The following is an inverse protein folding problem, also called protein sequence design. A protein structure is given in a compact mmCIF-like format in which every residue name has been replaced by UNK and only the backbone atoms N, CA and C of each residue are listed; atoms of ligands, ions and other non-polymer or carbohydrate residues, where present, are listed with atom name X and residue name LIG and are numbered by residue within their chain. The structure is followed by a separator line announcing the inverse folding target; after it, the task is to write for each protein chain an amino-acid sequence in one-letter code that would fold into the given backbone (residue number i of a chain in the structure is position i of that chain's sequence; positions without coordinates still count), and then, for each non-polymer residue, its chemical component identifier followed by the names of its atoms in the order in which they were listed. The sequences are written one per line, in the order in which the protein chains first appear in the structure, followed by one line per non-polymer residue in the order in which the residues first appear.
data_IF_423026386409
#
_entry.id   IF_423026386409
#
_cell.length_a   1.000
_cell.length_b   1.000
_cell.length_c   1.000
_cell.angle_alpha   90.00
_cell.angle_beta   90.00
_cell.angle_gamma   90.00
#
_symmetry.space_group_name_H-M   'P 1'
#
loop_
_entity.id
_entity.type
_entity.pdbx_description
1 polymer ?
#
# COMPACT_ATOMS: atom_id res chain seq x y z
N UNK A 1 -13.07 35.78 15.39
CA UNK A 1 -12.12 34.01 15.05
C UNK A 1 -12.04 33.84 13.35
N UNK A 2 -13.61 33.96 12.49
CA UNK A 2 -13.99 33.39 11.59
C UNK A 2 -12.88 33.86 10.57
N UNK A 3 -13.18 35.10 10.43
CA UNK A 3 -12.64 36.00 9.76
C UNK A 3 -11.18 36.16 9.80
N UNK A 4 -10.32 36.01 11.34
CA UNK A 4 -9.04 36.00 11.23
C UNK A 4 -8.22 34.90 10.46
N UNK A 5 -9.06 33.33 10.58
CA UNK A 5 -8.59 32.14 10.39
C UNK A 5 -9.03 32.20 8.85
N UNK A 6 -9.71 32.85 7.84
CA UNK A 6 -9.68 33.14 6.97
C UNK A 6 -9.07 33.90 6.00
N UNK A 7 -8.44 35.05 6.52
CA UNK A 7 -7.47 35.64 6.02
C UNK A 7 -5.71 34.55 6.61
N UNK A 8 -5.86 34.36 7.43
CA UNK A 8 -4.59 33.06 7.70
C UNK A 8 -4.74 32.21 6.32
N UNK A 9 -5.61 31.77 6.49
CA UNK A 9 -5.93 30.33 5.20
C UNK A 9 -5.51 30.69 3.45
N UNK A 10 -6.07 32.10 3.71
CA UNK A 10 -5.74 33.11 2.28
C UNK A 10 -4.36 32.99 1.93
N UNK A 11 -3.21 33.84 3.12
CA UNK A 11 -2.54 34.01 3.09
C UNK A 11 -1.38 32.45 2.94
N UNK A 12 -1.95 32.06 3.36
CA UNK A 12 -1.20 30.21 3.27
C UNK A 12 -1.06 29.90 2.06
N UNK A 13 -2.48 30.14 0.81
CA UNK A 13 -2.74 29.54 -0.17
C UNK A 13 -2.18 30.41 -1.05
N UNK A 14 -2.00 31.70 -0.99
CA UNK A 14 -1.22 32.71 -1.76
C UNK A 14 0.26 32.52 -1.54
N UNK A 15 1.03 32.07 -0.34
CA UNK A 15 2.43 31.58 -0.24
C UNK A 15 2.74 30.16 -0.87
N UNK A 16 2.09 29.68 -0.64
CA UNK A 16 1.98 28.29 -1.89
C UNK A 16 1.73 28.49 -3.05
N UNK A 17 1.08 29.39 -3.27
CA UNK A 17 1.18 29.83 -4.95
C UNK A 17 2.18 30.41 -5.72
N UNK A 18 2.65 31.21 -5.04
CA UNK A 18 3.82 32.00 -5.24
C UNK A 18 5.58 31.15 -5.15
N UNK A 19 5.52 30.06 -4.08
CA UNK A 19 6.31 28.75 -3.94
C UNK A 19 6.64 27.90 -5.26
N UNK A 20 5.07 28.03 -5.67
CA UNK A 20 4.82 27.12 -7.15
C UNK A 20 5.51 27.57 -8.30
N UNK A 21 5.12 28.84 -8.36
CA UNK A 21 5.42 29.37 -9.39
C UNK A 21 7.12 29.55 -9.66
N UNK A 22 7.52 29.87 -8.32
CA UNK A 22 8.75 30.04 -8.38
C UNK A 22 9.56 28.77 -8.75
N UNK A 23 9.05 27.95 -8.02
CA UNK A 23 9.63 26.18 -8.01
C UNK A 23 9.52 25.90 -9.94
N UNK A 24 8.27 26.38 -10.79
CA UNK A 24 8.32 26.20 -11.95
C UNK A 24 9.05 26.96 -12.77
N UNK A 25 9.25 28.31 -12.46
CA UNK A 25 10.88 29.45 -13.18
C UNK A 25 12.06 28.51 -12.95
N UNK A 26 12.14 27.63 -11.79
CA UNK A 26 13.47 27.47 -11.69
C UNK A 26 13.55 26.35 -12.53
N UNK A 27 12.68 25.50 -12.34
CA UNK A 27 12.49 24.17 -13.45
C UNK A 27 12.67 24.54 -14.60
N UNK A 28 11.73 25.26 -15.69
CA UNK A 28 12.03 25.72 -16.66
C UNK A 28 13.74 26.82 -17.45
N UNK A 29 14.15 27.12 -16.49
CA UNK A 29 15.74 27.43 -16.36
C UNK A 29 16.25 26.43 -16.76
N UNK A 30 16.13 25.04 -16.39
CA UNK A 30 16.83 23.81 -16.38
C UNK A 30 16.67 22.72 -17.18
N UNK A 31 15.82 23.61 -18.29
CA UNK A 31 15.21 22.70 -19.98
C UNK A 31 15.64 24.19 -20.97
N UNK A 32 16.62 23.24 -21.66
CA UNK A 32 16.63 24.13 -23.18
C UNK A 32 15.96 24.66 -23.83
N UNK A 33 15.72 25.84 -24.21
CA UNK A 33 14.64 26.82 -24.77
C UNK A 33 13.59 25.99 -25.87
N UNK A 34 14.50 25.03 -26.58
CA UNK A 34 13.76 24.17 -27.88
C UNK A 34 12.86 23.71 -26.91
N UNK A 35 12.34 23.18 -25.96
CA UNK A 35 12.09 22.32 -25.07
C UNK A 35 11.31 22.96 -23.98
N UNK A 36 11.18 24.49 -23.60
CA UNK A 36 10.55 24.93 -22.55
C UNK A 36 9.33 25.08 -22.39
N UNK A 37 8.86 25.38 -24.18
CA UNK A 37 7.74 25.86 -24.34
C UNK A 37 6.71 24.81 -23.98
N UNK A 38 7.02 22.93 -24.67
CA UNK A 38 5.90 21.79 -24.49
C UNK A 38 6.70 21.57 -22.78
N UNK A 39 7.59 21.49 -22.21
CA UNK A 39 7.71 21.11 -20.81
C UNK A 39 6.91 22.35 -19.80
N UNK A 40 6.50 23.43 -20.02
CA UNK A 40 5.66 23.97 -19.75
C UNK A 40 4.19 23.56 -19.53
N UNK A 41 3.96 23.24 -20.94
CA UNK A 41 2.85 22.51 -20.87
C UNK A 41 2.43 20.75 -20.04
N UNK A 42 3.57 20.16 -19.78
CA UNK A 42 3.91 19.16 -19.35
C UNK A 42 3.71 19.27 -17.60
N UNK A 43 4.24 20.24 -17.10
CA UNK A 43 3.67 20.80 -15.96
C UNK A 43 2.25 21.24 -15.74
N UNK A 44 1.45 22.31 -16.84
CA UNK A 44 0.25 22.40 -16.80
C UNK A 44 -0.67 21.25 -17.01
N UNK A 45 -0.40 20.20 -17.57
CA UNK A 45 -1.07 18.77 -17.79
C UNK A 45 -0.75 18.23 -16.53
N UNK A 46 0.79 17.70 -15.55
CA UNK A 46 0.57 17.42 -14.17
C UNK A 46 -0.40 17.95 -13.32
N UNK A 47 -0.52 19.38 -13.36
CA UNK A 47 -1.27 20.11 -12.50
C UNK A 47 -2.84 19.81 -12.58
N UNK A 48 -3.19 19.82 -14.12
CA UNK A 48 -4.51 19.26 -14.86
C UNK A 48 -4.86 17.78 -14.24
N UNK A 49 -4.34 17.26 -13.57
CA UNK A 49 -4.29 15.82 -13.76
C UNK A 49 -4.05 14.87 -14.90
N UNK A 50 -3.72 15.52 -15.81
CA UNK A 50 -3.76 14.98 -17.56
C UNK A 50 -1.96 14.25 -17.47
N UNK A 51 -2.28 12.99 -16.50
CA UNK A 51 -0.60 12.42 -16.35
C UNK A 51 -0.19 11.61 -18.01
N UNK A 52 -1.48 11.09 -18.53
CA UNK A 52 -0.86 10.55 -20.28
C UNK A 52 -0.37 11.70 -20.89
N UNK A 53 -1.06 12.83 -20.66
CA UNK A 53 -0.29 13.89 -21.78
C UNK A 53 0.86 14.37 -21.43
N UNK A 54 1.01 14.39 -19.98
CA UNK A 54 2.54 14.90 -19.29
C UNK A 54 3.42 14.00 -19.66
N UNK A 55 3.47 12.51 -19.36
CA UNK A 55 4.06 11.74 -19.96
C UNK A 55 4.37 11.90 -21.34
N UNK A 56 3.32 11.84 -21.96
CA UNK A 56 3.82 11.79 -23.78
C UNK A 56 4.60 12.66 -23.99
N UNK A 57 4.59 14.25 -23.24
CA UNK A 57 5.56 15.05 -23.69
C UNK A 57 6.91 14.60 -23.05
N UNK A 58 6.88 14.54 -21.76
CA UNK A 58 8.46 14.09 -21.33
C UNK A 58 9.30 13.26 -21.94
N UNK A 59 8.33 11.89 -22.44
CA UNK A 59 8.88 10.88 -23.63
C UNK A 59 9.57 11.59 -24.76
N UNK A 60 8.48 12.83 -25.53
CA UNK A 60 8.71 13.22 -26.34
C UNK A 60 10.23 13.97 -26.49
N UNK A 61 10.35 14.85 -25.60
CA UNK A 61 11.82 15.35 -24.65
C UNK A 61 12.93 14.72 -24.93
N UNK A 62 12.80 13.21 -23.95
CA UNK A 62 13.64 12.84 -23.94
C UNK A 62 14.27 11.71 -25.15
N UNK A 63 13.20 11.81 -26.29
CA UNK A 63 13.36 11.15 -27.16
C UNK A 63 14.90 12.35 -28.14
N UNK A 64 15.01 13.16 -27.66
CA UNK A 64 15.30 14.21 -28.61
C UNK A 64 17.06 14.17 -28.17
N UNK A 65 18.05 13.56 -29.27
CA UNK A 65 19.57 13.91 -28.11
C UNK A 65 20.15 14.97 -27.30
N UNK A 66 19.24 16.40 -27.37
CA UNK A 66 19.90 17.26 -26.66
C UNK A 66 18.89 17.51 -25.41
N UNK A 67 17.47 15.74 -25.10
CA UNK A 67 16.60 16.05 -24.14
C UNK A 67 16.73 15.14 -23.21
N UNK A 68 17.57 13.96 -23.80
CA UNK A 68 17.63 12.68 -22.90
C UNK A 68 18.51 12.93 -21.32
N UNK A 69 19.17 14.05 -20.69
CA UNK A 69 19.92 14.06 -19.96
C UNK A 69 18.90 15.45 -19.35
N UNK A 70 17.77 15.36 -19.39
CA UNK A 70 17.59 16.45 -18.72
C UNK A 70 16.92 16.48 -17.73
N UNK A 71 17.12 16.58 -16.28
CA UNK A 71 17.13 15.53 -15.32
C UNK A 71 15.79 16.38 -14.59
N UNK A 72 15.26 17.34 -15.01
CA UNK A 72 13.79 18.14 -15.02
C UNK A 72 12.92 17.13 -15.07
N UNK A 73 13.34 16.78 -16.66
CA UNK A 73 12.21 16.18 -17.79
C UNK A 73 12.13 14.76 -16.49
N UNK A 74 13.31 14.17 -16.95
CA UNK A 74 13.33 12.30 -15.90
C UNK A 74 12.63 12.74 -14.54
N UNK A 75 13.02 14.15 -13.51
CA UNK A 75 11.91 13.74 -12.22
C UNK A 75 10.45 13.86 -12.21
N UNK A 76 10.21 14.73 -13.61
CA UNK A 76 8.73 14.81 -13.78
C UNK A 76 8.36 13.69 -14.25
N UNK A 77 9.10 12.87 -15.15
CA UNK A 77 8.50 11.48 -15.60
C UNK A 77 8.27 10.31 -14.47
N UNK A 78 9.17 10.26 -13.60
CA UNK A 78 9.39 9.43 -12.47
C UNK A 78 7.96 9.70 -11.63
N UNK A 79 7.27 10.91 -11.66
CA UNK A 79 6.43 11.34 -10.55
C UNK A 79 5.31 10.91 -11.51
N UNK A 80 4.76 11.18 -12.71
CA UNK A 80 3.67 11.02 -13.51
C UNK A 80 3.81 9.62 -14.14
N UNK A 81 4.41 8.88 -14.31
CA UNK A 81 4.15 7.11 -14.63
C UNK A 81 3.56 6.68 -13.36
N UNK A 82 3.68 6.58 -12.54
CA UNK A 82 2.68 6.19 -11.14
C UNK A 82 1.61 6.45 -11.26
N UNK A 83 1.48 7.20 -11.59
CA UNK A 83 0.02 8.26 -11.44
C UNK A 83 -0.78 7.83 -13.04
N UNK A 84 0.03 7.27 -14.10
CA UNK A 84 -0.61 6.97 -15.47
C UNK A 84 -1.13 5.85 -14.97
N UNK A 85 0.16 4.98 -14.03
CA UNK A 85 -0.71 3.56 -13.66
C UNK A 85 -1.47 3.14 -13.03
N UNK A 86 -1.69 4.15 -11.77
CA UNK A 86 -2.90 4.23 -10.85
C UNK A 86 -4.52 4.44 -11.63
N UNK A 87 -3.99 5.47 -13.01
CA UNK A 87 -5.60 5.66 -13.37
C UNK A 87 -5.73 4.04 -14.40
N UNK A 88 -4.78 3.80 -14.97
CA UNK A 88 -4.96 2.34 -15.48
C UNK A 88 -5.70 1.10 -14.86
N UNK A 89 -5.09 1.14 -13.65
CA UNK A 89 -6.23 0.35 -12.53
C UNK A 89 -7.07 1.15 -12.29
N UNK A 90 -7.39 2.10 -12.01
CA UNK A 90 -8.77 2.40 -11.82
C UNK A 90 -9.92 2.41 -12.99
N UNK A 91 -9.35 2.81 -13.80
CA UNK A 91 -10.38 3.18 -14.91
C UNK A 91 -10.75 2.35 -15.70
N UNK A 92 -9.38 0.93 -15.38
CA UNK A 92 -9.85 -0.95 -16.05
C UNK A 92 -9.38 -0.49 -17.62
N UNK A 93 -8.38 0.84 -18.08
CA UNK A 93 -8.42 0.66 -19.69
C UNK A 93 -7.87 0.33 -20.65
N UNK A 94 -6.91 -1.32 -20.24
CA UNK A 94 -6.16 -1.88 -20.63
C UNK A 94 -4.95 -1.72 -21.34
N UNK A 95 -4.94 -0.38 -20.52
CA UNK A 95 -3.04 -0.09 -20.82
C UNK A 95 -2.08 -0.26 -19.70
N UNK A 96 -2.26 -0.76 -18.80
CA UNK A 96 -1.76 -1.11 -17.37
C UNK A 96 -0.36 -1.73 -17.98
N UNK A 97 -0.59 -2.75 -19.27
CA UNK A 97 0.73 -3.32 -19.54
C UNK A 97 1.41 -2.86 -20.12
N UNK A 98 1.21 -2.27 -21.48
CA UNK A 98 1.98 -1.43 -21.93
C UNK A 98 2.56 -0.29 -21.37
N UNK A 99 2.27 0.82 -20.09
CA UNK A 99 2.56 1.62 -19.42
C UNK A 99 3.16 1.40 -18.46
N UNK A 100 3.07 -0.04 -17.77
CA UNK A 100 4.13 -0.56 -16.94
C UNK A 100 5.56 -0.78 -17.71
N UNK A 101 5.54 -1.81 -18.88
CA UNK A 101 6.50 -1.48 -19.38
C UNK A 101 7.21 -0.48 -19.93
N UNK A 102 6.71 0.45 -20.33
CA UNK A 102 7.34 1.94 -20.52
C UNK A 102 7.88 2.37 -19.28
N UNK A 103 7.02 2.21 -18.16
CA UNK A 103 7.56 2.74 -17.06
C UNK A 103 9.07 1.87 -16.53
N UNK A 104 9.08 0.80 -16.71
CA UNK A 104 10.54 -0.21 -16.37
C UNK A 104 11.41 0.36 -17.30
N UNK A 105 11.04 0.30 -18.37
CA UNK A 105 11.78 0.71 -19.07
C UNK A 105 12.61 1.96 -19.25
N UNK A 106 11.94 3.29 -18.21
CA UNK A 106 12.42 3.68 -17.90
C UNK A 106 13.37 4.52 -16.88
N UNK A 107 12.30 3.31 -15.99
CA UNK A 107 13.41 3.26 -14.92
C UNK A 107 15.19 2.56 -15.12
N UNK A 108 15.04 1.55 -15.90
CA UNK A 108 16.23 1.00 -16.42
C UNK A 108 17.64 1.75 -16.88
N UNK A 109 16.92 2.87 -17.60
CA UNK A 109 17.43 3.74 -18.83
C UNK A 109 17.94 5.14 -17.85
N UNK A 110 17.29 5.37 -16.05
CA UNK A 110 17.81 6.42 -15.29
C UNK A 110 19.20 6.16 -14.52
N UNK A 111 19.64 6.99 -13.82
CA UNK A 111 20.41 7.13 -11.86
C UNK A 111 20.14 6.78 -11.08
N UNK A 112 19.61 5.50 -10.83
CA UNK A 112 18.92 4.71 -9.75
C UNK A 112 19.52 5.83 -8.32
N UNK A 113 19.01 7.06 -7.81
CA UNK A 113 19.89 7.96 -6.82
C UNK A 113 18.89 7.84 -5.96
N UNK A 114 18.81 8.20 -4.84
CA UNK A 114 18.19 8.00 -3.32
C UNK A 114 16.71 9.11 -3.48
N UNK A 115 16.31 9.63 -4.33
CA UNK A 115 15.45 10.42 -5.04
C UNK A 115 14.74 9.40 -5.78
N UNK A 116 14.94 8.75 -6.79
CA UNK A 116 14.26 7.51 -7.68
C UNK A 116 13.98 6.93 -6.81
N UNK A 117 14.27 6.49 -5.60
CA UNK A 117 14.27 5.47 -4.63
C UNK A 117 13.09 5.84 -3.85
N UNK A 118 13.58 7.37 -3.24
CA UNK A 118 12.44 7.30 -2.30
C UNK A 118 10.81 7.50 -3.35
N UNK A 119 10.50 7.64 -4.84
CA UNK A 119 9.45 7.38 -5.42
C UNK A 119 8.97 6.23 -5.99
N UNK A 120 10.09 5.28 -5.93
CA UNK A 120 9.48 3.43 -6.01
C UNK A 120 9.61 2.92 -4.52
N UNK A 121 9.37 3.92 -3.54
CA UNK A 121 8.43 3.89 -2.43
C UNK A 121 7.21 4.57 -2.66
N UNK A 122 7.35 5.55 -2.67
CA UNK A 122 5.65 6.40 -2.63
C UNK A 122 4.92 5.41 -3.87
N UNK A 123 5.05 5.27 -5.05
CA UNK A 123 4.84 3.98 -5.80
C UNK A 123 4.37 2.45 -5.20
N UNK A 124 5.16 2.14 -4.39
CA UNK A 124 4.78 0.58 -3.51
C UNK A 124 3.42 1.29 -2.70
N UNK A 125 3.54 2.17 -2.05
CA UNK A 125 2.81 2.30 -0.81
C UNK A 125 1.63 3.03 -1.26
N UNK A 126 1.12 3.79 -2.53
CA UNK A 126 0.34 4.19 -3.22
C UNK A 126 -0.64 2.96 -4.12
N UNK A 127 0.11 1.73 -4.50
CA UNK A 127 -0.01 1.03 -5.08
C UNK A 127 -0.66 -0.45 -4.34
N UNK A 128 -0.26 -0.72 -2.84
CA UNK A 128 -1.25 -1.17 -1.84
C UNK A 128 -2.16 -0.34 -1.63
N UNK A 129 -2.35 0.81 -1.98
CA UNK A 129 -3.71 1.17 -1.34
C UNK A 129 -4.61 0.58 -2.78
N UNK A 130 -4.44 -0.10 -3.81
CA UNK A 130 -5.11 -0.01 -5.01
C UNK A 130 -5.73 -2.00 -4.92
N UNK A 131 -5.16 -2.44 -4.11
CA UNK A 131 -5.75 -4.08 -3.84
C UNK A 131 -7.30 -4.19 -3.37
N UNK A 132 -8.06 -3.29 -3.53
CA UNK A 132 -9.47 -3.77 -3.36
C UNK A 132 -9.81 -4.07 -5.02
N UNK A 133 -8.65 -3.18 -5.82
CA UNK A 133 -8.97 -4.30 -7.29
C UNK A 133 -8.64 -5.79 -7.56
N UNK A 134 -9.36 -6.30 -7.55
CA UNK A 134 -9.24 -7.70 -7.52
C UNK A 134 -8.09 -8.40 -8.94
N UNK A 135 -8.63 -7.77 -10.38
CA UNK A 135 -7.65 -7.71 -11.39
C UNK A 135 -6.43 -7.19 -10.92
N UNK A 136 -6.38 -6.47 -10.53
CA UNK A 136 -4.66 -6.23 -10.02
C UNK A 136 -4.06 -7.00 -9.18
N UNK A 137 -4.55 -7.45 -8.42
CA UNK A 137 -3.66 -8.02 -7.31
C UNK A 137 -2.38 -8.81 -7.78
N UNK A 138 -3.05 -9.87 -8.64
CA UNK A 138 -1.96 -10.73 -9.54
C UNK A 138 -0.75 -9.64 -9.99
N UNK A 139 -1.14 -9.01 -10.50
CA UNK A 139 -0.14 -7.92 -11.33
C UNK A 139 0.46 -6.95 -10.51
N UNK A 140 0.55 -6.60 -9.12
CA UNK A 140 1.18 -5.86 -8.23
C UNK A 140 2.40 -7.05 -7.51
N UNK A 141 1.99 -8.50 -7.39
CA UNK A 141 3.13 -9.42 -7.11
C UNK A 141 4.22 -8.95 -8.43
N UNK A 142 3.85 -8.98 -9.93
CA UNK A 142 4.32 -9.29 -10.96
C UNK A 142 5.53 -7.82 -10.69
N UNK A 143 4.70 -6.36 -10.25
CA UNK A 143 5.28 -5.49 -10.39
C UNK A 143 6.38 -5.22 -9.11
N UNK A 144 5.93 -5.89 -7.74
CA UNK A 144 6.94 -5.78 -6.47
C UNK A 144 8.10 -6.66 -6.85
N UNK A 145 8.06 -8.12 -7.27
CA UNK A 145 9.26 -8.58 -8.01
C UNK A 145 10.31 -8.16 -8.92
N UNK A 146 9.71 -7.62 -9.97
CA UNK A 146 10.71 -6.77 -11.22
C UNK A 146 11.15 -5.63 -10.40
N UNK A 147 10.44 -5.23 -9.59
CA UNK A 147 11.13 -3.78 -8.71
C UNK A 147 12.41 -4.58 -7.94
N UNK A 148 12.31 -5.77 -6.92
CA UNK A 148 13.37 -6.35 -6.21
C UNK A 148 14.27 -6.83 -6.99
N UNK A 149 13.94 -8.07 -8.47
CA UNK A 149 14.64 -8.41 -9.17
C UNK A 149 15.68 -7.54 -9.64
N UNK A 150 15.73 -6.43 -10.51
CA UNK A 150 16.01 -5.44 -10.72
C UNK A 150 16.96 -4.61 -9.55
N UNK A 151 16.98 -4.96 -8.39
CA UNK A 151 17.47 -3.84 -7.50
C UNK A 151 17.59 -2.41 -7.49
N UNK A 152 16.50 -1.85 -7.75
CA UNK A 152 16.11 -0.59 -7.88
C UNK A 152 15.86 -0.07 -6.60
N UNK A 153 16.12 -0.78 -5.28
CA UNK A 153 15.63 -0.41 -3.96
C UNK A 153 17.05 -0.62 -3.33
N UNK A 154 17.75 0.05 -2.50
CA UNK A 154 19.09 -0.59 -2.08
C UNK A 154 18.03 -1.14 -0.43
N UNK A 155 19.38 -2.35 -0.05
CA UNK A 155 18.85 -2.51 1.38
C UNK A 155 17.83 -1.84 2.61
N UNK A 156 18.57 -0.54 2.83
CA UNK A 156 17.79 0.54 3.57
C UNK A 156 16.27 -0.06 3.75
N UNK A 157 15.56 -0.01 2.06
CA UNK A 157 14.57 -0.06 1.85
C UNK A 157 13.61 -1.52 1.73
N UNK A 158 14.18 -2.31 2.18
CA UNK A 158 14.02 -3.90 2.66
C UNK A 158 12.77 -4.05 3.25
N UNK A 159 12.68 -3.32 4.45
CA UNK A 159 11.13 -3.61 5.05
C UNK A 159 9.84 -2.87 4.14
N UNK A 160 10.42 -1.84 3.00
CA UNK A 160 8.82 -1.33 2.24
C UNK A 160 8.61 -2.64 1.12
N UNK A 161 9.77 -3.42 0.72
CA UNK A 161 9.54 -4.67 -0.18
C UNK A 161 8.58 -5.51 0.30
N UNK A 162 9.11 -5.80 1.92
CA UNK A 162 8.30 -6.76 2.89
C UNK A 162 7.13 -6.13 2.91
N UNK A 163 6.56 -4.99 3.28
CA UNK A 163 5.46 -4.35 3.38
C UNK A 163 4.68 -5.03 1.95
N UNK A 164 5.19 -4.41 0.97
CA UNK A 164 4.38 -4.86 -0.19
C UNK A 164 4.16 -6.31 -0.55
N UNK A 165 4.89 -7.16 -0.44
CA UNK A 165 4.61 -8.83 -0.10
C UNK A 165 3.86 -9.03 0.75
N UNK A 166 4.00 -8.56 2.13
CA UNK A 166 2.93 -8.62 2.70
C UNK A 166 1.57 -8.45 2.65
N UNK A 167 1.27 -7.04 1.82
CA UNK A 167 0.58 -6.86 1.40
C UNK A 167 -0.61 -7.23 0.55
N UNK A 168 0.47 -8.41 -0.32
CA UNK A 168 0.28 -8.90 -1.58
C UNK A 168 -0.67 -10.22 -1.05
N UNK A 169 0.22 -10.46 0.04
CA UNK A 169 -0.15 -12.21 0.57
C UNK A 169 -1.47 -11.84 1.21
N UNK A 170 -1.90 -10.97 2.00
CA UNK A 170 -3.14 -10.01 2.47
C UNK A 170 -4.30 -10.50 1.80
N UNK A 171 -4.39 -10.56 0.35
CA UNK A 171 -5.24 -11.08 -0.27
C UNK A 171 -5.98 -12.17 -0.93
N UNK A 172 -4.14 -13.09 -0.71
CA UNK A 172 -4.61 -14.36 -0.70
C UNK A 172 -5.20 -15.24 0.52
N UNK A 173 -4.96 -14.65 1.89
CA UNK A 173 -4.77 -15.81 2.83
C UNK A 173 -6.27 -15.26 3.37
N UNK A 174 -7.11 -13.80 3.37
CA UNK A 174 -8.21 -13.84 3.71
C UNK A 174 -9.01 -14.78 2.84
N UNK A 175 -9.10 -15.37 1.58
CA UNK A 175 -9.88 -16.12 1.39
C UNK A 175 -9.33 -17.51 1.35
N UNK A 176 -7.67 -17.98 1.62
CA UNK A 176 -7.19 -19.12 2.28
C UNK A 176 -8.64 -20.27 3.09
N UNK A 177 -9.08 -21.10 2.54
CA UNK A 177 -9.83 -22.02 3.55
C UNK A 177 -8.72 -22.83 4.27
N UNK A 178 -7.42 -23.06 4.46
CA UNK A 178 -6.54 -23.11 5.37
C UNK A 178 -6.25 -22.61 7.12
N UNK A 179 -7.11 -21.40 6.53
CA UNK A 179 -6.50 -20.89 8.39
C UNK A 179 -7.64 -20.47 8.54
N UNK A 180 -7.52 -20.41 9.85
CA UNK A 180 -9.06 -20.04 10.71
C UNK A 180 -9.13 -18.55 10.98
N UNK A 181 -9.51 -17.85 11.08
CA UNK A 181 -10.33 -16.45 11.17
C UNK A 181 -9.39 -15.81 12.19
N UNK A 182 -8.93 -16.65 13.24
CA UNK A 182 -7.90 -16.16 14.15
C UNK A 182 -6.64 -15.52 13.44
N UNK A 183 -5.83 -16.47 12.93
CA UNK A 183 -4.67 -16.76 12.21
C UNK A 183 -4.88 -15.46 11.21
N UNK A 184 -5.97 -15.50 10.23
CA UNK A 184 -6.28 -14.21 9.48
C UNK A 184 -6.19 -13.09 10.04
N UNK A 185 -6.76 -12.48 11.26
CA UNK A 185 -6.82 -11.63 11.93
C UNK A 185 -5.68 -10.96 12.53
N UNK A 186 -4.91 -12.28 12.90
CA UNK A 186 -3.49 -12.01 13.89
C UNK A 186 -2.57 -11.76 12.64
N UNK A 187 -3.00 -12.05 11.35
CA UNK A 187 -1.77 -11.84 10.63
C UNK A 187 -1.87 -10.33 10.10
N UNK A 188 -3.48 -9.61 9.54
CA UNK A 188 -3.86 -8.27 9.32
C UNK A 188 -3.13 -7.75 10.84
N UNK A 189 -3.23 -8.05 11.96
CA UNK A 189 -2.85 -7.23 13.07
C UNK A 189 -1.21 -7.34 13.08
N UNK A 190 -0.24 -8.20 12.87
CA UNK A 190 1.64 -7.72 12.26
C UNK A 190 1.03 -7.38 11.45
N UNK A 191 0.99 -7.51 10.50
CA UNK A 191 1.02 -6.39 9.16
C UNK A 191 0.95 -4.52 9.88
N UNK A 192 -0.49 -4.37 10.52
CA UNK A 192 -0.79 -3.13 11.09
C UNK A 192 0.60 -2.49 12.07
N UNK A 193 0.39 -3.48 12.97
CA UNK A 193 1.41 -3.08 14.43
C UNK A 193 2.94 -3.28 13.50
N UNK A 194 2.97 -3.40 12.33
CA UNK A 194 4.34 -3.24 11.74
C UNK A 194 4.92 -2.51 11.02
N UNK A 195 3.39 -1.88 9.89
CA UNK A 195 3.52 -0.98 8.86
C UNK A 195 2.80 0.10 8.94
N UNK A 196 1.82 0.21 9.71
CA UNK A 196 1.07 1.02 9.53
C UNK A 196 0.57 2.04 11.03
N UNK A 197 0.95 1.47 12.21
CA UNK A 197 0.08 1.89 13.58
C UNK A 197 0.76 3.12 13.47
N UNK A 198 2.25 3.27 13.48
CA UNK A 198 3.07 4.64 13.79
C UNK A 198 2.87 5.71 12.71
N UNK A 199 2.35 5.43 11.94
CA UNK A 199 2.23 6.19 10.73
C UNK A 199 0.56 7.35 10.99
N UNK A 200 -0.40 6.69 11.87
CA UNK A 200 -1.23 7.45 12.04
C UNK A 200 -1.59 8.20 13.21
N UNK A 201 -2.14 9.34 12.20
CA UNK A 201 -2.08 10.56 12.91
C UNK A 201 -3.04 10.90 14.28
N UNK A 202 -3.87 10.38 14.11
CA UNK A 202 -5.02 10.78 14.72
C UNK A 202 -5.05 9.53 15.71
N UNK A 203 -5.17 9.85 16.77
CA UNK A 203 -5.38 9.46 18.56
C UNK A 203 -6.14 8.63 18.51
N UNK A 204 -6.95 8.87 18.30
CA UNK A 204 -8.90 8.00 18.50
C UNK A 204 -8.09 6.94 17.77
N UNK A 205 -7.96 6.90 16.11
CA UNK A 205 -7.53 5.90 15.52
C UNK A 205 -6.59 4.66 15.99
N UNK A 206 -5.35 5.78 16.35
CA UNK A 206 -4.30 4.60 16.58
C UNK A 206 -4.52 3.68 18.02
N UNK A 207 -5.37 4.40 18.38
CA UNK A 207 -5.46 3.31 19.87
C UNK A 207 -6.94 2.82 19.83
N UNK A 208 -7.99 2.56 18.27
CA UNK A 208 -8.83 1.65 17.81
C UNK A 208 -7.91 0.35 17.16
N UNK A 209 -6.79 0.56 16.76
CA UNK A 209 -6.08 -0.02 16.09
C UNK A 209 -5.18 -1.22 17.10
N UNK A 210 -4.34 -0.24 17.77
CA UNK A 210 -3.86 -0.99 18.98
C UNK A 210 -4.53 -1.94 20.18
N UNK A 211 -5.83 -1.78 20.45
CA UNK A 211 -6.91 -2.37 20.99
C UNK A 211 -7.24 -3.77 20.10
N UNK A 212 -7.07 -3.52 19.00
CA UNK A 212 -7.37 -4.55 18.16
C UNK A 212 -6.45 -5.63 17.83
N UNK A 213 -5.13 -4.68 17.56
CA UNK A 213 -3.87 -5.21 17.68
C UNK A 213 -3.94 -6.75 18.85
N UNK A 214 -3.49 -5.86 19.78
CA UNK A 214 -3.36 -6.95 21.38
C UNK A 214 -4.31 -8.06 21.75
N UNK A 215 -6.07 -7.53 21.24
CA UNK A 215 -7.30 -8.06 21.14
C UNK A 215 -6.80 -9.54 19.81
N UNK A 216 -6.19 -9.19 18.63
CA UNK A 216 -5.75 -10.34 17.98
C UNK A 216 -4.80 -11.21 18.25
N UNK A 217 -3.78 -10.73 19.41
CA UNK A 217 -2.55 -11.29 19.50
C UNK A 217 -2.92 -12.21 21.13
N UNK A 218 -3.89 -11.59 21.98
CA UNK A 218 -4.58 -12.41 23.03
C UNK A 218 -5.35 -13.89 22.65
N UNK A 219 -5.58 -13.28 21.37
CA UNK A 219 -6.36 -14.91 20.86
C UNK A 219 -5.05 -15.99 19.84
N UNK A 220 -4.52 -15.21 19.27
CA UNK A 220 -3.30 -16.00 19.18
C UNK A 220 -2.80 -17.42 20.31
N UNK A 221 -2.79 -16.46 21.64
CA UNK A 221 -2.32 -17.31 22.72
C UNK A 221 -3.44 -18.25 23.21
N UNK A 222 -4.34 -17.81 22.75
CA UNK A 222 -5.48 -19.10 23.05
C UNK A 222 -5.33 -20.20 22.32
N UNK A 223 -5.58 -19.85 20.72
CA UNK A 223 -5.79 -20.74 19.39
C UNK A 223 -4.39 -21.44 19.10
N UNK A 224 -3.06 -20.79 19.64
CA UNK A 224 -2.18 -21.67 18.73
C UNK A 224 -1.85 -22.63 18.86
N UNK A 225 -1.82 -22.91 20.35
CA UNK A 225 -1.68 -25.00 21.19
C UNK A 225 -2.35 -25.81 19.71
N UNK A 226 -3.94 -25.28 19.48
CA UNK A 226 -4.77 -26.39 19.04
C UNK A 226 -4.84 -26.03 17.47
N UNK A 227 -3.98 -25.23 16.94
CA UNK A 227 -3.72 -25.49 15.59
C UNK A 227 -2.73 -25.18 15.02
N UNK A 228 -1.60 -25.86 15.68
CA UNK A 228 -0.37 -25.41 15.42
C UNK A 228 0.37 -26.03 13.97
N UNK A 229 -0.30 -26.35 13.07
CA UNK A 229 -0.32 -26.55 11.66
C UNK A 229 -0.43 -25.22 10.54
N UNK A 230 -1.16 -24.58 11.47
CA UNK A 230 -1.28 -23.25 10.38
C UNK A 230 -0.49 -22.82 10.53
N UNK A 231 1.05 -23.03 11.92
CA UNK A 231 2.18 -22.00 11.41
C UNK A 231 2.98 -22.38 10.62
N UNK A 232 2.94 -24.04 10.45
CA UNK A 232 3.76 -23.91 9.49
C UNK A 232 3.47 -23.69 7.98
N UNK A 233 1.82 -23.95 7.81
CA UNK A 233 1.73 -23.44 6.73
C UNK A 233 1.80 -22.25 6.42
N UNK A 234 1.33 -20.90 6.82
CA UNK A 234 1.51 -19.76 6.53
C UNK A 234 3.23 -19.54 6.59
N UNK A 235 3.86 -20.21 7.16
CA UNK A 235 5.46 -19.73 7.31
C UNK A 235 6.14 -20.07 5.78
N UNK A 236 5.24 -21.45 5.07
CA UNK A 236 5.41 -21.86 3.77
C UNK A 236 5.09 -20.95 2.68
N UNK A 237 4.05 -20.44 2.72
CA UNK A 237 2.83 -20.41 1.45
C UNK A 237 2.37 -18.66 1.59
N UNK A 238 2.62 -17.60 3.06
CA UNK A 238 2.82 -16.37 3.13
C UNK A 238 3.83 -15.49 3.74
N UNK A 239 5.42 -16.09 3.81
CA UNK A 239 6.52 -15.86 4.45
C UNK A 239 6.38 -14.10 4.83
N UNK A 240 6.33 -13.51 3.71
CA UNK A 240 6.44 -12.23 4.11
C UNK A 240 4.98 -11.91 5.51
N UNK A 241 4.00 -12.21 5.64
CA UNK A 241 3.18 -12.12 6.77
C UNK A 241 3.52 -12.75 7.77
N UNK A 242 3.77 -14.09 8.11
CA UNK A 242 4.29 -15.15 8.90
C UNK A 242 5.85 -13.89 9.67
N UNK A 243 6.68 -13.14 8.90
CA UNK A 243 7.54 -12.66 9.34
C UNK A 243 7.18 -11.65 10.31
N UNK A 244 5.52 -10.72 10.23
CA UNK A 244 5.17 -10.03 11.07
C UNK A 244 5.18 -10.52 12.30
N UNK A 245 4.65 -11.68 12.39
CA UNK A 245 3.85 -11.96 13.89
C UNK A 245 5.58 -13.44 14.05
N UNK A 246 6.50 -13.69 13.57
CA UNK A 246 6.87 -14.68 13.61
C UNK A 246 7.60 -15.09 15.32
N UNK A 247 8.15 -13.43 15.93
CA UNK A 247 8.77 -13.66 17.38
C UNK A 247 7.68 -13.44 18.12
N UNK A 248 6.22 -13.26 18.16
CA UNK A 248 5.13 -13.79 18.59
C UNK A 248 4.52 -15.04 18.82
N UNK A 249 5.09 -15.52 18.27
CA UNK A 249 4.87 -17.31 17.85
C UNK A 249 5.65 -18.08 18.72
N UNK A 250 6.91 -17.89 18.79
CA UNK A 250 8.19 -17.73 19.37
C UNK A 250 7.75 -17.69 20.91
N UNK A 251 7.71 -16.75 21.41
CA UNK A 251 7.26 -15.74 22.79
C UNK A 251 6.24 -16.53 23.53
N UNK A 252 5.26 -16.92 22.47
CA UNK A 252 4.01 -17.83 22.87
C UNK A 252 4.37 -19.12 23.26
N UNK A 253 5.04 -20.33 22.38
CA UNK A 253 5.70 -20.82 22.53
C UNK A 253 6.33 -21.35 23.70
N UNK A 254 7.32 -20.25 23.71
CA UNK A 254 8.23 -20.44 25.12
C UNK A 254 7.47 -19.85 26.43
N UNK A 255 6.56 -19.05 26.74
CA UNK A 255 5.92 -18.87 27.95
C UNK A 255 4.92 -17.70 27.65
N UNK A 256 3.53 -18.89 27.10
CA UNK A 256 2.39 -18.40 27.08
C UNK A 256 1.63 -17.33 28.12
N UNK A 257 1.83 -17.46 29.17
CA UNK A 257 1.27 -16.98 30.31
C UNK A 257 2.46 -16.15 30.82
N UNK A 258 3.35 -15.87 30.28
CA UNK A 258 4.28 -14.29 30.34
C UNK A 258 3.74 -13.95 29.33
N UNK A 259 3.67 -14.09 28.03
CA UNK A 259 3.15 -13.06 27.04
C UNK A 259 1.56 -12.22 27.25
N UNK A 260 0.85 -13.50 27.67
CA UNK A 260 -0.78 -13.30 28.01
C UNK A 260 -0.79 -11.88 28.83
N UNK A 261 0.24 -11.85 30.26
CA UNK A 261 0.27 -10.70 31.09
C UNK A 261 0.73 -9.40 30.04
N UNK A 262 1.61 -9.48 29.31
CA UNK A 262 2.02 -8.23 28.87
C UNK A 262 1.05 -8.08 28.09
N UNK A 263 0.51 -8.61 27.47
CA UNK A 263 -0.93 -7.90 25.99
C UNK A 263 -1.68 -7.49 27.20
N UNK A 264 -2.46 -7.96 28.31
CA UNK A 264 -3.30 -7.73 29.00
C UNK A 264 -2.47 -5.99 29.93
N UNK A 265 -1.62 -6.09 29.94
CA UNK A 265 -1.25 -4.97 30.71
C UNK A 265 -0.82 -3.32 29.46
N UNK A 266 -0.85 -4.12 28.06
CA UNK A 266 -1.16 -3.05 26.88
C UNK A 266 -2.55 -2.42 26.96
N UNK A 267 -3.40 -3.83 27.15
CA UNK A 267 -4.92 -3.36 27.20
C UNK A 267 -5.25 -2.69 28.10
N UNK A 268 -5.21 -2.81 29.40
CA UNK A 268 -5.39 -1.97 30.60
C UNK A 268 -5.40 -0.12 30.36
N UNK A 269 -4.54 0.57 29.89
CA UNK A 269 -4.49 1.32 29.18
C UNK A 269 -5.53 2.51 28.67
N UNK A 270 -6.07 1.23 28.27
CA UNK A 270 -7.65 1.51 27.60
C UNK A 270 -8.71 1.07 27.91
N UNK A 271 -8.75 0.60 29.44
CA UNK A 271 -9.95 0.36 30.13
C UNK A 271 -10.34 1.38 31.21
N UNK A 272 -11.17 1.39 31.65
CA UNK A 272 -11.74 2.10 32.98
C UNK A 272 -10.61 1.58 34.14
N UNK A 273 -10.32 3.02 34.81
CA UNK A 273 -9.37 3.03 35.61
C UNK A 273 -9.91 2.07 36.95
N UNK A 274 -9.28 0.88 37.41
CA UNK A 274 -8.53 0.57 38.20
C UNK A 274 -9.81 -1.24 37.80
N UNK A 275 -9.98 -1.18 36.62
CA UNK A 275 -10.00 -2.98 36.22
C UNK A 275 -9.48 -3.72 37.23
N UNK A 276 -10.34 -4.57 37.61
CA UNK A 276 -9.34 -6.08 38.15
C UNK A 276 -9.01 -6.92 37.17
N UNK A 277 -7.46 -7.54 37.00
CA UNK A 277 -6.89 -7.71 35.98
C UNK A 277 -7.71 -9.22 35.36
N UNK A 278 -7.81 -10.40 36.49
CA UNK A 278 -8.68 -11.12 36.60
C UNK A 278 -10.00 -11.06 35.55
N UNK A 279 -10.79 -10.12 35.82
CA UNK A 279 -12.22 -9.18 35.11
C UNK A 279 -11.58 -9.11 33.38
N UNK A 280 -10.98 -8.54 33.45
CA UNK A 280 -10.20 -8.32 32.28
C UNK A 280 -9.76 -9.69 31.24
N UNK A 281 -9.28 -10.47 31.96
CA UNK A 281 -9.13 -11.89 31.12
C UNK A 281 -10.10 -12.24 31.00
N UNK A 282 -10.91 -12.33 32.08
CA UNK A 282 -12.34 -12.89 31.50
C UNK A 282 -13.19 -12.33 30.37
N UNK A 283 -12.95 -10.89 30.14
CA UNK A 283 -13.86 -10.53 29.27
C UNK A 283 -12.97 -10.59 27.91
N UNK A 284 -11.60 -10.84 28.05
CA UNK A 284 -10.95 -11.34 26.75
C UNK A 284 -11.43 -12.58 26.41
N UNK A 285 -10.76 -13.53 27.12
CA UNK A 285 -11.48 -15.28 26.73
C UNK A 285 -12.99 -15.19 26.18
N UNK A 286 -14.12 -14.54 26.85
CA UNK A 286 -15.74 -14.16 26.35
C UNK A 286 -15.72 -13.75 25.00
N UNK A 287 -14.43 -12.63 24.79
CA UNK A 287 -14.06 -12.30 23.09
C UNK A 287 -13.64 -13.03 22.15
N UNK A 288 -12.70 -14.00 22.68
CA UNK A 288 -12.17 -15.04 22.44
C UNK A 288 -13.11 -16.20 21.68
N UNK A 289 -13.94 -16.86 22.89
CA UNK A 289 -14.99 -17.84 22.55
C UNK A 289 -15.74 -17.16 21.63
N UNK A 290 -16.39 -15.94 21.41
CA UNK A 290 -17.09 -15.50 20.53
C UNK A 290 -17.05 -15.60 19.46
N UNK A 291 -15.92 -15.20 18.94
CA UNK A 291 -15.59 -14.44 17.96
C UNK A 291 -15.03 -16.16 16.98
N UNK A 292 -14.94 -17.34 17.70
CA UNK A 292 -14.42 -18.34 17.41
C UNK A 292 -16.21 -19.35 17.25
N UNK A 293 -16.98 -18.90 17.87
CA UNK A 293 -18.66 -19.54 17.51
C UNK A 293 -19.47 -18.64 16.63
N UNK A 294 -19.07 -17.18 16.73
CA UNK A 294 -19.95 -16.73 15.63
C UNK A 294 -19.38 -16.63 14.45
N UNK A 295 -17.86 -16.84 13.78
CA UNK A 295 -17.52 -16.77 12.27
C UNK A 295 -18.00 -16.15 10.91
N UNK A 296 -17.55 -14.48 12.56
CA UNK A 296 -18.02 -12.84 11.67
C UNK A 296 -16.93 -13.38 9.86
N UNK A 297 -17.04 -12.35 8.81
CA UNK A 297 -15.88 -12.02 7.76
C UNK A 297 -15.31 -11.38 8.25
N UNK A 298 -14.01 -11.69 7.98
CA UNK A 298 -13.05 -11.01 7.69
C UNK A 298 -12.88 -9.76 7.54
N UNK A 299 -12.12 -8.89 7.52
CA UNK A 299 -12.18 -7.20 7.07
C UNK A 299 -10.68 -7.25 6.18
N UNK A 300 -10.17 -6.90 5.25
CA UNK A 300 -9.37 -6.79 4.50
C UNK A 300 -8.89 -5.43 5.08
N UNK A 301 -6.93 -5.78 4.72
CA UNK A 301 -5.85 -5.27 5.62
C UNK A 301 -5.77 -3.46 5.06
N UNK A 302 -6.46 -3.31 3.70
CA UNK A 302 -6.59 -1.90 3.14
C UNK A 302 -8.16 -2.11 2.55
N UNK A 303 -9.24 -2.27 3.80
CA UNK A 303 -10.59 -1.87 3.15
C UNK A 303 -10.61 -0.57 2.86
N UNK A 304 -10.35 0.05 2.39
CA UNK A 304 -10.23 1.55 1.67
C UNK A 304 -11.86 1.64 1.21
N UNK A 305 -12.53 1.36 2.55
CA UNK A 305 -14.10 1.73 2.10
C UNK A 305 -14.39 3.55 2.14
N UNK A 306 -13.73 3.73 0.93
CA UNK A 306 -13.83 5.19 0.24
C UNK A 306 -15.29 4.74 -0.17
N UNK A 307 -16.18 4.65 -0.78
CA UNK A 307 -16.85 4.51 -1.73
C UNK A 307 -16.57 5.48 -2.96
N UNK A 308 -15.82 5.06 -3.85
CA UNK A 308 -15.29 5.04 -4.77
C UNK A 308 -16.55 4.27 -6.07
N UNK A 309 -17.12 5.74 -6.75
CA UNK A 309 -17.73 5.51 -7.98
C UNK A 309 -16.95 5.09 -9.18
N UNK A 310 -17.20 3.30 -9.09
CA UNK A 310 -16.65 2.78 -10.38
C UNK A 310 -17.24 3.32 -12.10
N UNK A 311 -16.17 4.53 -12.43
CA UNK A 311 -16.74 4.98 -14.10
C UNK A 311 -16.83 4.00 -15.13
N UNK A 312 -15.86 2.78 -14.77
CA UNK A 312 -15.72 1.68 -15.47
C UNK A 312 -17.01 0.16 -15.56
N UNK A 313 -17.47 -0.43 -16.38
CA UNK A 313 -18.26 -1.36 -16.42
C UNK A 313 -17.57 -2.94 -15.58
N UNK A 314 -18.30 -3.31 -14.49
CA UNK A 314 -17.96 -4.74 -13.91
C UNK A 314 -17.41 -5.42 -15.65
N UNK A 315 -16.06 -6.35 -15.22
CA UNK A 315 -14.99 -6.31 -15.80
C UNK A 315 -16.36 -8.00 -15.75
N UNK A 316 -16.67 -8.74 -16.97
CA UNK A 316 -16.92 -10.14 -16.73
C UNK A 316 -15.75 -11.08 -16.89
N UNK A 317 -16.41 -12.97 -16.95
CA UNK A 317 -15.33 -13.44 -16.93
C UNK A 317 -14.40 -13.60 -17.73
N UNK A 318 -15.91 -13.40 -19.02
CA UNK A 318 -15.23 -13.57 -20.68
C UNK A 318 -15.03 -12.29 -20.88
N UNK A 319 -14.96 -11.37 -20.67
CA UNK A 319 -14.49 -10.26 -21.27
C UNK A 319 -13.01 -9.66 -21.76
N UNK A 320 -12.50 -8.89 -22.57
CA UNK A 320 -11.40 -8.94 -22.97
C UNK A 320 -10.59 -8.28 -20.81
N UNK A 321 -9.51 -8.52 -20.80
CA UNK A 321 -8.79 -8.34 -19.09
C UNK A 321 -8.66 -7.08 -19.21
N UNK A 322 -9.00 -6.40 -18.01
CA UNK A 322 -8.51 -5.31 -18.24
C UNK A 322 -7.18 -4.99 -18.28
N UNK A 323 -6.22 -5.44 -17.63
CA UNK A 323 -5.05 -5.32 -17.96
C UNK A 323 -3.96 -4.55 -18.98
N UNK A 324 -4.50 -5.38 -20.37
CA UNK A 324 -4.33 -5.36 -21.93
C UNK A 324 -3.90 -5.96 -22.12
N UNK A 325 -3.65 -7.27 -21.57
CA UNK A 325 -2.99 -9.22 -22.10
C UNK A 325 -4.02 -8.95 -23.72
N UNK A 326 -4.89 -8.72 -23.81
CA UNK A 326 -5.79 -9.30 -25.30
C UNK A 326 -6.62 -10.54 -24.93
N UNK A 327 -5.79 -10.81 -23.51
CA UNK A 327 -6.63 -12.58 -23.26
C UNK A 327 -7.97 -12.18 -22.60
N UNK A 328 -8.97 -13.13 -22.54
CA UNK A 328 -10.37 -13.09 -21.81
C UNK A 328 -9.58 -12.94 -20.29
N UNK A 329 -10.72 -12.42 -19.35
CA UNK A 329 -10.30 -12.32 -17.99
C UNK A 329 -10.36 -13.52 -17.10
N UNK A 330 -10.77 -14.70 -17.35
CA UNK A 330 -10.62 -15.93 -17.04
C UNK A 330 -9.63 -16.77 -17.25
N UNK A 331 -8.34 -16.30 -18.36
CA UNK A 331 -7.59 -16.45 -19.03
C UNK A 331 -6.28 -15.53 -18.61
N UNK A 332 -6.17 -14.49 -17.72
CA UNK A 332 -5.37 -13.71 -17.69
C UNK A 332 -5.52 -13.60 -15.73
N UNK A 333 -5.76 -12.28 -15.96
CA UNK A 333 -5.96 -11.90 -14.56
C UNK A 333 -6.91 -12.71 -13.47
N UNK A 334 -8.02 -13.35 -13.59
CA UNK A 334 -8.68 -14.19 -12.82
C UNK A 334 -8.79 -15.54 -13.41
N UNK A 335 -7.95 -16.10 -13.95
CA UNK A 335 -7.51 -17.54 -13.93
C UNK A 335 -7.31 -18.47 -12.96
N UNK A 336 -6.77 -18.08 -11.27
CA UNK A 336 -6.69 -18.13 -10.38
C UNK A 336 -7.95 -17.64 -9.46
N UNK A 337 -9.13 -16.61 -10.01
CA UNK A 337 -9.76 -16.13 -8.79
C UNK A 337 -11.19 -16.94 -9.56
#
# INVERSE_FOLDING_TARGET
MEENNKEVLNAIKEGNARFNSKKKEENLKAVPEKFAGNYSKAMDYEDDCRYDKARDICKWILNDEEGKDIEAVKIMLARVYPKVLEMDIQDSNRKYQEDVSEYFEFLDNITMNDLMQEYIVETLARFCNLMDNEWYCPLFNEFVKTIDSKGYLSEEYRDVLDSAYASYESTEYFEDGHLGIIMKNVLKSGYERRYVVDSIKSEDKKRKMEIEINTSFYNLCQYLNEHSEETEYIKEEYPYSYKTIEDDIKLIKEDKSRYEEDILTQLEKYTAKDIDREALREAMYKAYEYMINSRPKPTVVHSGKTTYYRDGRKVGRNDLCPCGSGKKYKQCCGKDI
#
